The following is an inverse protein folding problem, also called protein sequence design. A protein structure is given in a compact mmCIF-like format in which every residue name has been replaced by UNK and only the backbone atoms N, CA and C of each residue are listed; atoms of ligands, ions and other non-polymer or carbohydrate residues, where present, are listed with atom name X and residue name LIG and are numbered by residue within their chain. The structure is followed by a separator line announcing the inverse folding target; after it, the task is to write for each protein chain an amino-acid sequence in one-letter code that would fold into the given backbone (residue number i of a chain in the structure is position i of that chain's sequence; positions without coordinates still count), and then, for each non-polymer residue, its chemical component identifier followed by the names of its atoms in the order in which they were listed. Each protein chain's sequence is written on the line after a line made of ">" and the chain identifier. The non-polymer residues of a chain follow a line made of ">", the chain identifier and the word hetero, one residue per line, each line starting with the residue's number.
data_IF_377810848580
#
_entry.id   IF_377810848580
#
_cell.length_a   1.000
_cell.length_b   1.000
_cell.length_c   1.000
_cell.angle_alpha   90.00
_cell.angle_beta   90.00
_cell.angle_gamma   90.00
#
_symmetry.space_group_name_H-M   'P 1'
#
loop_
_entity.id
_entity.type
_entity.pdbx_description
1 polymer ?
#
# COMPACT_ATOMS: atom_id res chain seq x y z
N UNK A 1 5.07 19.94 31.60
CA UNK A 1 4.91 18.50 31.41
C UNK A 1 4.58 19.00 29.72
N UNK A 2 5.46 18.38 28.87
CA UNK A 2 5.40 18.48 27.63
C UNK A 2 4.21 17.64 26.89
N UNK A 3 2.93 18.46 26.78
CA UNK A 3 2.17 17.55 25.83
C UNK A 3 2.55 16.74 24.84
N UNK A 4 2.60 15.47 25.27
CA UNK A 4 3.01 14.28 24.43
C UNK A 4 1.66 13.82 23.22
N UNK A 5 2.56 14.87 22.32
CA UNK A 5 1.37 14.92 21.49
C UNK A 5 0.84 13.48 20.46
N UNK A 6 1.30 12.54 20.64
CA UNK A 6 1.80 11.25 20.12
C UNK A 6 1.87 10.46 20.93
N UNK A 7 0.73 9.02 21.47
CA UNK A 7 1.17 7.30 21.44
C UNK A 7 1.35 6.86 20.20
N UNK A 8 1.74 6.07 20.44
CA UNK A 8 2.38 4.95 19.50
C UNK A 8 1.36 3.57 19.74
N UNK A 9 0.27 3.48 20.00
CA UNK A 9 0.00 2.05 19.35
C UNK A 9 -1.14 2.37 18.43
N UNK A 10 -0.43 2.83 17.02
CA UNK A 10 -0.89 3.31 16.08
C UNK A 10 -2.18 2.45 15.04
N UNK A 11 -1.72 1.30 15.65
CA UNK A 11 -3.03 0.29 15.04
C UNK A 11 -3.56 -0.27 16.60
N UNK A 12 -4.90 -0.05 16.80
CA UNK A 12 -5.61 -0.36 17.65
C UNK A 12 -5.72 -1.89 18.01
N UNK A 13 -6.09 -2.27 17.16
CA UNK A 13 -5.58 -3.95 16.69
C UNK A 13 -4.34 -4.44 16.21
N UNK A 14 -3.97 -5.40 16.75
CA UNK A 14 -2.67 -6.15 17.00
C UNK A 14 -2.47 -6.90 15.09
N UNK A 15 -1.15 -6.23 15.12
CA UNK A 15 -0.66 -7.26 13.58
C UNK A 15 -0.90 -8.47 13.17
N UNK A 16 -1.01 -8.93 14.70
CA UNK A 16 -1.50 -10.53 14.71
C UNK A 16 -2.71 -10.86 14.17
N UNK A 17 -3.51 -10.23 13.75
CA UNK A 17 -5.19 -10.20 13.83
C UNK A 17 -5.20 -9.73 11.70
N UNK A 18 -7.04 -10.47 11.54
CA UNK A 18 -7.14 -9.97 10.29
C UNK A 18 -7.52 -8.69 10.08
N UNK A 19 -7.91 -7.67 11.15
CA UNK A 19 -8.00 -6.48 10.99
C UNK A 19 -7.29 -6.11 11.43
N UNK A 20 -6.02 -6.19 12.36
CA UNK A 20 -5.07 -5.40 11.97
C UNK A 20 -4.25 -5.00 10.59
N UNK A 21 -3.72 -6.27 10.28
CA UNK A 21 -3.02 -6.56 8.95
C UNK A 21 -3.93 -5.77 7.77
N UNK A 22 -4.98 -5.78 7.71
CA UNK A 22 -6.07 -5.36 6.89
C UNK A 22 -5.90 -3.59 7.12
N UNK A 23 -6.08 -2.91 8.51
CA UNK A 23 -5.15 -1.57 8.57
C UNK A 23 -4.17 -1.23 7.80
N UNK A 24 -2.75 -2.14 8.32
CA UNK A 24 -1.55 -1.85 7.78
C UNK A 24 -1.39 -1.86 6.40
N UNK A 25 -2.29 -2.83 5.75
CA UNK A 25 -2.16 -2.98 4.27
C UNK A 25 -3.46 -1.63 3.73
N UNK A 26 -3.78 -1.49 4.20
CA UNK A 26 -4.91 0.22 3.26
C UNK A 26 -4.01 1.08 3.72
N UNK A 27 -3.34 1.26 4.91
CA UNK A 27 -2.59 2.41 5.40
C UNK A 27 -0.95 2.47 4.76
N UNK A 28 -0.57 1.64 4.04
CA UNK A 28 0.41 1.58 3.01
C UNK A 28 0.35 2.19 2.06
N UNK A 29 -1.01 1.39 1.55
CA UNK A 29 -1.62 1.93 0.08
C UNK A 29 -1.97 3.62 0.17
N UNK A 30 -2.64 3.88 1.13
CA UNK A 30 -3.34 5.51 1.33
C UNK A 30 -2.14 6.41 1.58
N UNK A 31 -0.98 6.08 2.07
CA UNK A 31 0.11 6.98 2.00
C UNK A 31 0.90 7.16 0.99
N UNK A 32 0.48 8.71 0.44
CA UNK A 32 1.72 9.12 -0.60
C UNK A 32 3.13 8.69 -0.69
N UNK A 33 3.10 7.76 -1.63
CA UNK A 33 4.99 7.38 -1.84
C UNK A 33 5.45 8.60 -2.62
N UNK A 34 6.41 9.05 -2.73
CA UNK A 34 7.54 9.62 -3.67
C UNK A 34 7.64 9.14 -5.00
N UNK A 35 7.12 10.20 -6.02
CA UNK A 35 7.53 9.58 -7.94
C UNK A 35 8.98 9.80 -7.87
N UNK A 36 8.76 8.43 -8.61
CA UNK A 36 10.21 8.00 -9.33
C UNK A 36 10.48 8.50 -10.53
N UNK A 37 11.91 8.61 -11.10
CA UNK A 37 11.84 10.00 -12.43
C UNK A 37 11.68 8.73 -14.08
N UNK A 38 10.66 7.78 -13.35
CA UNK A 38 10.60 7.08 -14.64
C UNK A 38 8.54 7.13 -14.23
N UNK A 39 8.09 7.93 -13.57
CA UNK A 39 6.48 7.74 -13.35
C UNK A 39 6.30 9.03 -14.30
N UNK A 40 5.36 8.51 -14.95
CA UNK A 40 4.70 9.54 -15.83
C UNK A 40 3.72 10.60 -15.00
N UNK A 41 4.27 11.38 -14.99
CA UNK A 41 3.74 13.12 -14.20
C UNK A 41 3.44 13.93 -15.26
N UNK A 42 2.21 14.27 -14.97
CA UNK A 42 1.68 15.96 -15.63
C UNK A 42 3.03 16.91 -15.27
N UNK A 43 3.34 17.81 -16.03
CA UNK A 43 4.81 18.83 -15.55
C UNK A 43 4.18 19.75 -14.47
N UNK A 44 2.75 19.78 -14.03
CA UNK A 44 2.06 20.95 -12.84
C UNK A 44 1.92 20.08 -11.74
N UNK A 45 1.71 18.22 -11.42
CA UNK A 45 1.77 17.85 -10.70
C UNK A 45 3.05 18.09 -9.44
N UNK A 46 2.40 18.82 -8.21
CA UNK A 46 3.47 18.57 -7.02
C UNK A 46 3.70 17.08 -6.76
N UNK A 47 5.07 17.08 -6.66
CA UNK A 47 5.23 15.71 -6.19
C UNK A 47 4.97 15.02 -4.86
N UNK A 48 4.22 14.35 -4.74
CA UNK A 48 3.47 14.14 -3.51
C UNK A 48 3.99 13.03 -2.83
N UNK A 49 3.82 13.14 -1.45
CA UNK A 49 4.64 12.58 -0.76
C UNK A 49 4.17 12.54 0.79
N UNK A 50 4.70 11.84 1.90
CA UNK A 50 3.82 11.46 2.88
C UNK A 50 5.45 12.39 3.82
N UNK A 51 5.14 13.14 4.70
CA UNK A 51 6.10 14.09 5.55
C UNK A 51 6.35 13.08 6.42
N UNK A 52 6.19 11.65 7.07
CA UNK A 52 6.26 10.88 7.66
C UNK A 52 7.57 9.50 7.37
N UNK A 53 7.53 9.98 6.12
CA UNK A 53 8.53 9.08 5.54
C UNK A 53 10.15 9.60 5.49
N UNK A 54 9.95 10.72 6.02
CA UNK A 54 11.62 10.78 6.67
C UNK A 54 11.66 9.78 7.92
N UNK A 55 11.11 9.52 8.93
CA UNK A 55 10.77 8.56 9.69
C UNK A 55 10.75 6.99 9.89
N UNK A 56 9.66 7.18 8.79
CA UNK A 56 9.16 5.73 8.35
C UNK A 56 9.39 5.76 7.10
N UNK A 57 10.39 4.85 6.14
CA UNK A 57 10.25 4.55 5.30
C UNK A 57 9.90 3.34 4.63
N UNK A 58 9.09 3.13 3.70
CA UNK A 58 8.55 1.75 2.99
C UNK A 58 7.44 1.35 3.18
N UNK A 59 6.70 2.62 4.03
CA UNK A 59 4.86 2.19 4.32
C UNK A 59 4.21 3.25 3.40
N UNK A 60 4.47 3.58 2.05
CA UNK A 60 4.04 3.97 1.01
C UNK A 60 3.88 3.40 -0.42
N UNK A 61 2.79 4.88 -0.69
CA UNK A 61 2.42 4.01 -2.52
C UNK A 61 2.06 4.55 -3.19
N UNK A 62 2.72 4.87 -4.60
CA UNK A 62 3.05 5.38 -5.78
C UNK A 62 1.72 5.56 -6.37
N UNK A 63 0.29 4.69 -6.11
CA UNK A 63 -0.49 4.76 -6.96
C UNK A 63 -1.52 5.98 -7.64
N UNK A 64 -1.12 6.45 -6.71
CA UNK A 64 -1.47 8.06 -7.19
C UNK A 64 -1.16 9.03 -8.17
N UNK A 65 -0.07 8.13 -8.90
CA UNK A 65 0.79 8.09 -10.37
C UNK A 65 -0.14 7.48 -11.60
N UNK A 66 -0.94 6.65 -10.65
CA UNK A 66 -1.97 5.96 -12.01
C UNK A 66 -3.39 6.76 -12.21
N UNK A 67 -3.60 7.92 -11.67
CA UNK A 67 -4.98 8.53 -10.93
C UNK A 67 -5.72 8.80 -12.69
N UNK A 68 -4.85 9.22 -13.53
CA UNK A 68 -5.26 9.39 -15.05
C UNK A 68 -4.95 8.94 -15.81
N UNK A 69 -4.24 7.47 -15.62
CA UNK A 69 -4.01 6.58 -16.60
C UNK A 69 -5.04 5.29 -17.57
N UNK A 70 -4.34 5.42 -18.58
CA UNK A 70 -5.33 4.48 -19.64
C UNK A 70 -5.50 3.31 -18.98
N UNK A 71 -6.81 2.65 -19.11
CA UNK A 71 -6.86 1.42 -18.64
C UNK A 71 -6.19 0.39 -19.58
N UNK A 72 -5.40 -0.02 -19.34
CA UNK A 72 -4.06 -0.62 -19.72
C UNK A 72 -3.61 -2.07 -19.14
N UNK A 73 -3.16 -3.04 -19.98
CA UNK A 73 -2.35 -4.25 -19.10
C UNK A 73 -0.95 -3.64 -18.55
N UNK A 74 -0.35 -2.36 -18.96
CA UNK A 74 0.35 -2.06 -18.42
C UNK A 74 0.03 -1.12 -17.06
N UNK A 75 -0.66 -0.48 -17.04
CA UNK A 75 -1.21 0.23 -15.94
C UNK A 75 -1.38 -0.29 -14.74
N UNK A 76 -2.12 -2.00 -15.19
CA UNK A 76 -2.85 -2.80 -14.52
C UNK A 76 -1.91 -3.74 -13.83
N UNK A 77 -0.65 -3.63 -14.20
CA UNK A 77 1.02 -4.67 -13.69
C UNK A 77 1.35 -3.50 -13.35
N UNK A 78 1.42 -2.29 -13.66
CA UNK A 78 2.06 -1.03 -12.67
C UNK A 78 1.76 -0.99 -11.40
N UNK A 79 0.45 -1.24 -10.87
CA UNK A 79 -0.90 -1.24 -9.92
C UNK A 79 -0.33 -1.77 -9.03
N UNK A 80 -0.19 -3.37 -9.77
CA UNK A 80 0.30 -5.07 -8.96
C UNK A 80 1.88 -4.51 -8.50
N UNK A 81 2.46 -3.68 -9.08
CA UNK A 81 3.91 -3.76 -8.61
C UNK A 81 3.96 -3.02 -7.93
N UNK A 82 3.14 -1.88 -7.58
CA UNK A 82 3.13 -0.75 -6.78
C UNK A 82 2.78 -1.19 -5.18
N UNK A 83 1.57 -1.82 -5.32
CA UNK A 83 0.93 -2.97 -4.24
C UNK A 83 1.89 -3.62 -3.33
N UNK A 84 2.75 -4.21 -4.49
CA UNK A 84 3.50 -5.17 -3.53
C UNK A 84 4.48 -4.91 -3.19
N UNK A 85 5.09 -3.78 -3.52
CA UNK A 85 6.37 -3.26 -3.25
C UNK A 85 5.98 -2.27 -2.14
N UNK A 86 4.48 -1.72 -1.78
CA UNK A 86 4.37 -0.94 -0.58
C UNK A 86 4.19 -1.84 0.80
N UNK A 87 3.82 -3.05 0.34
CA UNK A 87 3.60 -4.34 1.45
C UNK A 87 4.83 -5.16 1.26
N UNK A 88 5.58 -5.14 0.95
CA UNK A 88 6.95 -5.67 1.25
C UNK A 88 7.54 -5.89 2.49
N UNK A 89 7.06 -5.26 3.67
CA UNK A 89 7.59 -4.76 4.49
C UNK A 89 6.63 -5.42 5.56
N UNK A 90 5.78 -5.88 5.22
CA UNK A 90 5.01 -7.15 6.01
C UNK A 90 5.36 -8.44 5.94
N UNK A 91 6.28 -8.72 4.72
CA UNK A 91 6.74 -10.00 4.46
C UNK A 91 8.11 -10.33 5.28
N UNK A 92 9.04 -9.25 4.72
CA UNK A 92 10.44 -8.76 5.22
C UNK A 92 10.23 -8.62 6.87
N UNK A 93 9.38 -8.47 8.10
CA UNK A 93 9.15 -7.95 9.38
C UNK A 93 8.31 -9.02 9.77
N UNK A 94 8.00 -10.08 9.16
CA UNK A 94 7.80 -11.35 9.16
C UNK A 94 6.62 -11.36 9.69
N UNK A 95 5.61 -10.51 9.65
CA UNK A 95 3.85 -10.28 10.18
C UNK A 95 2.84 -11.22 9.07
N UNK A 96 3.52 -11.17 7.69
CA UNK A 96 2.99 -12.35 6.65
C UNK A 96 4.46 -13.35 6.05
N UNK A 97 3.59 -14.43 5.56
CA UNK A 97 3.94 -15.75 4.89
C UNK A 97 3.99 -15.12 3.84
N UNK A 98 3.33 -14.66 2.96
CA UNK A 98 2.85 -14.45 1.33
C UNK A 98 2.40 -13.33 1.32
N UNK A 99 2.47 -12.21 0.44
CA UNK A 99 1.28 -11.26 -0.62
C UNK A 99 1.27 -11.93 -1.95
N UNK A 100 0.43 -12.21 -1.96
CA UNK A 100 -0.57 -12.34 -3.65
C UNK A 100 -1.03 -11.26 -4.08
N UNK A 101 -0.68 -10.45 -5.17
CA UNK A 101 -1.94 -9.54 -5.61
C UNK A 101 -2.33 -9.55 -7.62
N UNK A 102 -3.33 -9.54 -7.02
CA UNK A 102 -4.21 -9.30 -8.51
C UNK A 102 -4.53 -8.47 -9.08
N UNK A 103 -4.92 -7.97 -10.13
CA UNK A 103 -6.03 -6.59 -10.16
C UNK A 103 -6.53 -6.80 -11.68
N UNK A 104 -7.93 -6.38 -11.97
CA UNK A 104 -8.73 -6.19 -13.27
C UNK A 104 -9.45 -4.74 -12.99
N UNK A 105 -10.00 -4.47 -14.17
CA UNK A 105 -11.44 -3.51 -14.19
C UNK A 105 -12.45 -3.92 -14.27
N UNK A 106 -13.15 -2.94 -13.56
CA UNK A 106 -14.61 -3.29 -13.44
C UNK A 106 -15.07 -2.07 -13.67
N UNK A 107 -15.38 -1.95 -15.27
CA UNK A 107 -15.88 -0.54 -16.03
C UNK A 107 -14.49 0.90 -15.69
N UNK A 108 -14.74 1.49 -15.14
CA UNK A 108 -13.84 2.82 -14.84
C UNK A 108 -12.71 2.71 -13.47
N UNK A 109 -13.06 1.32 -12.85
CA UNK A 109 -12.54 0.90 -11.79
C UNK A 109 -11.24 0.14 -11.56
N UNK A 110 -9.74 0.36 -11.39
CA UNK A 110 -9.28 -0.38 -11.14
C UNK A 110 -9.03 -1.45 -10.11
N UNK A 111 -9.18 -2.58 -9.54
CA UNK A 111 -9.71 -3.58 -8.72
C UNK A 111 -8.57 -4.00 -8.16
N UNK A 112 -8.17 -4.32 -7.24
CA UNK A 112 -7.36 -4.65 -6.90
C UNK A 112 -7.65 -6.10 -5.86
N UNK A 113 -7.02 -7.20 -5.69
CA UNK A 113 -7.19 -8.32 -4.79
C UNK A 113 -5.90 -8.60 -4.11
N UNK A 114 -6.06 -8.46 -2.89
CA UNK A 114 -4.97 -8.32 -2.15
C UNK A 114 -5.10 -9.79 -1.51
N UNK A 115 -4.53 -10.86 -1.70
CA UNK A 115 -4.62 -12.12 -0.85
C UNK A 115 -3.50 -12.60 0.17
N UNK A 116 -3.34 -12.33 1.41
CA UNK A 116 -2.54 -12.68 2.41
C UNK A 116 -2.55 -14.02 3.01
N UNK A 117 -1.07 -14.75 2.86
CA UNK A 117 -1.42 -16.00 3.67
C UNK A 117 -0.25 -15.42 4.86
N UNK A 118 -0.71 -16.03 6.31
CA UNK A 118 -0.27 -15.86 7.45
C UNK A 118 0.95 -17.12 7.52
N UNK A 119 1.40 -17.30 8.97
CA UNK A 119 1.91 -18.05 8.71
C UNK A 119 1.45 -19.38 9.57
N UNK A 120 0.56 -19.59 9.88
CA UNK A 120 -0.24 -20.73 9.96
C UNK A 120 -1.00 -21.24 8.86
N UNK A 121 -1.17 -20.75 7.97
CA UNK A 121 -1.83 -21.12 6.44
C UNK A 121 -2.87 -21.00 6.12
N UNK A 122 -3.61 -19.34 7.33
CA UNK A 122 -4.43 -19.07 6.90
C UNK A 122 -4.68 -17.81 5.93
N UNK A 123 -5.71 -17.89 4.85
CA UNK A 123 -5.32 -16.75 4.08
C UNK A 123 -6.74 -16.32 4.28
N UNK A 124 -6.52 -14.95 3.89
CA UNK A 124 -7.49 -13.52 3.90
C UNK A 124 -7.59 -13.23 2.54
N UNK A 125 -8.47 -12.05 2.06
CA UNK A 125 -8.19 -11.38 1.20
C UNK A 125 -8.59 -9.78 1.74
N UNK A 126 -7.94 -8.60 0.90
CA UNK A 126 -8.38 -7.22 1.57
C UNK A 126 -8.65 -6.76 -0.40
N UNK A 127 -9.73 -6.42 -0.63
CA UNK A 127 -9.82 -5.23 -1.88
C UNK A 127 -10.07 -4.40 -1.62
N UNK A 128 -9.13 -3.45 -2.56
CA UNK A 128 -8.99 -2.08 -2.86
C UNK A 128 -9.41 -1.62 -4.31
#
# INVERSE_FOLDING_TARGET
>A
MSDNKFEFSALYEPLSTQIGLRHAILQSLLNFGKAHANDDLEPDKSKRGWWANEFLSGVDCRDWTLERSKQTDETKSKAIHYTKVALDWLITNDNAKAIDVTAYYDKDWLIRVITVTLKDGTKFEVKV
#
